data_IF_392472900343
#
_entry.id   IF_392472900343
#
_cell.length_a   1.000
_cell.length_b   1.000
_cell.length_c   1.000
_cell.angle_alpha   90.00
_cell.angle_beta   90.00
_cell.angle_gamma   90.00
#
_symmetry.space_group_name_H-M   'P 1'
#
loop_
_entity.id
_entity.type
_entity.pdbx_description
1 polymer ?
#
# COMPACT_ATOMS: atom_id res chain seq x y z
N UNK A 1 -4.84 13.39 -1.20
CA UNK A 1 -5.41 12.13 0.28
C UNK A 1 -4.98 13.35 1.43
N UNK A 2 -5.78 13.34 2.51
CA UNK A 2 -5.45 13.79 3.78
C UNK A 2 -4.91 12.96 4.71
N UNK A 3 -3.87 12.56 5.45
CA UNK A 3 -3.49 12.12 6.76
C UNK A 3 -4.75 11.16 6.92
N UNK A 4 -5.50 11.14 7.96
CA UNK A 4 -6.31 10.66 8.68
C UNK A 4 -7.21 9.61 7.44
N UNK A 5 -7.58 10.00 6.33
CA UNK A 5 -8.33 9.44 5.56
C UNK A 5 -7.20 7.89 4.72
N UNK A 6 -6.07 8.32 4.44
CA UNK A 6 -4.95 7.71 4.62
C UNK A 6 -4.94 6.35 5.74
N UNK A 7 -4.82 7.28 6.57
CA UNK A 7 -4.78 6.07 8.16
C UNK A 7 -5.71 5.50 8.32
N UNK A 8 -7.09 5.42 8.24
CA UNK A 8 -8.33 5.16 7.74
C UNK A 8 -8.55 3.67 6.77
N UNK A 9 -7.59 3.87 5.40
CA UNK A 9 -7.30 3.06 4.48
C UNK A 9 -6.38 2.22 4.95
N UNK A 10 -5.12 2.49 5.94
CA UNK A 10 -4.51 1.41 5.96
C UNK A 10 -5.12 0.52 7.36
N UNK A 11 -6.03 1.02 8.11
CA UNK A 11 -6.49 0.42 9.33
C UNK A 11 -7.61 -0.52 8.52
N UNK A 12 -8.14 -0.31 7.70
CA UNK A 12 -9.15 -1.43 6.93
C UNK A 12 -8.86 -2.20 6.01
N UNK A 13 -7.47 -2.10 5.43
CA UNK A 13 -6.68 -2.87 4.77
C UNK A 13 -6.16 -3.98 5.66
N UNK A 14 -6.46 -5.60 4.40
CA UNK A 14 -6.18 -6.91 5.04
C UNK A 14 -5.07 -7.00 5.12
N UNK A 15 -3.83 -7.57 5.60
CA UNK A 15 -2.34 -8.17 5.84
C UNK A 15 -1.54 -6.30 5.98
N UNK A 16 -2.14 -5.50 6.49
CA UNK A 16 -1.62 -4.12 7.07
C UNK A 16 -1.60 -4.09 8.23
N UNK A 17 -0.29 -4.45 9.37
CA UNK A 17 0.06 -4.27 10.22
C UNK A 17 0.29 -2.75 10.79
N UNK A 18 -0.14 -2.28 12.01
CA UNK A 18 0.19 -1.08 12.08
C UNK A 18 1.45 -0.92 13.96
N UNK A 19 2.46 -0.45 13.59
CA UNK A 19 3.03 0.08 14.86
C UNK A 19 3.40 1.51 14.85
N UNK A 20 2.43 2.01 15.98
CA UNK A 20 2.22 3.84 15.84
C UNK A 20 2.37 4.18 14.70
N UNK A 21 3.40 5.02 14.09
CA UNK A 21 3.67 5.47 12.77
C UNK A 21 4.01 4.61 11.88
N UNK A 22 4.20 3.44 12.25
CA UNK A 22 5.03 2.39 11.58
C UNK A 22 3.65 1.89 10.47
N UNK A 23 3.80 1.37 9.46
CA UNK A 23 2.70 0.20 9.41
C UNK A 23 3.96 -0.72 7.83
N UNK A 24 3.52 -2.22 8.63
CA UNK A 24 4.21 -3.30 7.39
C UNK A 24 3.20 -3.85 6.98
N UNK A 25 3.87 -4.52 5.92
CA UNK A 25 2.73 -6.04 4.97
C UNK A 25 3.45 -6.92 5.09
N UNK A 26 2.17 -7.84 6.12
CA UNK A 26 2.06 -9.17 6.81
C UNK A 26 2.79 -10.06 5.61
N UNK A 27 3.46 -11.06 5.87
CA UNK A 27 4.07 -12.31 5.06
C UNK A 27 3.00 -12.51 4.09
N UNK A 28 2.82 -12.78 2.74
CA UNK A 28 2.74 -13.37 1.52
C UNK A 28 1.51 -12.34 1.16
N UNK A 29 1.16 -11.36 1.46
CA UNK A 29 0.69 -10.00 1.10
C UNK A 29 1.07 -9.29 0.40
N UNK A 30 0.68 -8.79 -0.52
CA UNK A 30 1.79 -7.51 -0.98
C UNK A 30 0.66 -6.23 -1.14
N UNK A 31 1.14 -5.19 -1.03
CA UNK A 31 0.72 -3.87 -1.13
C UNK A 31 0.93 -3.34 -2.12
N UNK A 32 0.27 -1.96 -2.91
CA UNK A 32 0.82 -1.06 -3.90
C UNK A 32 0.21 -0.01 -3.33
N UNK A 33 0.82 1.08 -3.28
CA UNK A 33 -0.01 2.56 -3.28
C UNK A 33 0.49 3.37 -4.79
N UNK A 34 -0.65 4.36 -4.95
CA UNK A 34 -1.04 4.72 -6.39
C UNK A 34 -0.59 6.93 -6.12
N UNK A 35 0.88 7.09 -6.42
CA UNK A 35 1.35 8.34 -5.89
C UNK A 35 1.21 9.16 -7.97
N UNK A 36 0.78 10.04 -7.40
CA UNK A 36 0.77 11.44 -8.64
C UNK A 36 -0.46 12.33 -8.73
N UNK A 37 -0.96 12.25 -10.15
CA UNK A 37 -2.09 13.58 -10.35
C UNK A 37 -3.25 12.05 -10.80
N UNK A 38 -4.52 12.35 -10.65
CA UNK A 38 -5.83 11.60 -11.39
C UNK A 38 -5.79 11.11 -12.74
N UNK A 39 -5.70 10.17 -13.20
CA UNK A 39 -5.58 9.68 -14.95
C UNK A 39 -3.73 9.81 -15.11
N UNK A 40 -2.78 9.82 -14.35
CA UNK A 40 -1.67 10.07 -14.23
C UNK A 40 -0.88 9.19 -13.40
N UNK A 41 -1.70 8.37 -12.55
CA UNK A 41 -0.53 7.86 -11.05
C UNK A 41 -0.03 6.52 -11.34
N UNK A 42 1.43 6.60 -10.71
CA UNK A 42 2.36 5.51 -10.73
C UNK A 42 1.75 4.78 -9.77
N UNK A 43 2.61 3.68 -9.99
CA UNK A 43 1.81 2.64 -9.19
C UNK A 43 3.42 2.50 -7.67
N UNK A 44 3.36 2.55 -7.05
CA UNK A 44 4.66 2.02 -6.21
C UNK A 44 4.48 0.77 -5.73
N UNK A 45 5.18 -0.26 -6.51
CA UNK A 45 4.96 -1.77 -6.21
C UNK A 45 5.30 -2.21 -4.91
N UNK A 46 4.99 -3.22 -4.60
CA UNK A 46 5.44 -4.53 -3.82
C UNK A 46 5.87 -3.22 -1.95
N UNK A 47 5.50 -2.66 -2.07
CA UNK A 47 5.51 -2.29 -0.09
C UNK A 47 5.55 -2.88 0.93
N UNK A 48 7.01 -2.78 1.44
CA UNK A 48 7.54 -4.06 2.76
C UNK A 48 6.79 -2.99 3.85
N UNK A 49 7.11 -1.12 3.93
CA UNK A 49 7.20 -0.62 5.12
C UNK A 49 6.25 0.51 4.38
N UNK A 50 5.72 1.49 5.98
CA UNK A 50 5.29 2.73 5.24
C UNK A 50 5.77 3.61 6.67
N UNK A 51 6.07 5.04 6.61
CA UNK A 51 6.61 5.63 8.20
C UNK A 51 5.30 6.88 7.38
N UNK A 52 4.54 7.38 8.80
CA UNK A 52 3.41 8.59 8.59
C UNK A 52 3.62 9.36 9.09
N UNK A 53 4.61 10.53 8.35
CA UNK A 53 4.94 11.38 9.21
C UNK A 53 3.81 12.84 9.48
N UNK A 54 4.00 13.55 9.60
CA UNK A 54 2.96 14.73 9.54
C UNK A 54 2.76 15.30 8.66
N UNK A 55 3.38 15.54 7.82
CA UNK A 55 3.45 16.06 6.62
C UNK A 55 3.28 14.95 5.24
N UNK A 56 3.82 13.73 5.25
CA UNK A 56 4.35 12.90 4.37
C UNK A 56 4.19 11.91 4.77
N UNK A 57 4.31 10.42 3.83
CA UNK A 57 4.53 9.60 4.25
C UNK A 57 5.86 9.00 3.86
N UNK A 58 6.64 7.74 4.06
CA UNK A 58 7.79 7.41 3.79
C UNK A 58 7.29 6.11 3.20
N UNK A 59 7.41 5.79 1.76
CA UNK A 59 6.91 4.44 1.48
C UNK A 59 8.32 3.74 0.67
N UNK A 60 8.60 2.44 1.70
CA UNK A 60 10.03 1.82 1.60
C UNK A 60 9.18 0.67 0.54
N UNK A 61 9.41 0.53 -1.04
CA UNK A 61 9.84 -0.81 -2.11
C UNK A 61 10.73 -1.63 -1.66
N UNK A 62 10.33 -2.77 -1.86
CA UNK A 62 11.06 -3.96 -1.77
C UNK A 62 11.91 -4.63 -3.52
N UNK A 63 10.93 -3.94 -4.42
CA UNK A 63 10.76 -4.13 -5.67
C UNK A 63 12.20 -3.44 -6.21
N UNK A 64 11.85 -1.87 -6.06
CA UNK A 64 12.78 -0.90 -6.09
C UNK A 64 14.17 -0.46 -5.33
N UNK A 65 13.87 -1.16 -4.05
CA UNK A 65 15.15 -1.06 -3.15
C UNK A 65 15.41 0.78 -2.79
N UNK A 66 13.95 1.16 -2.65
CA UNK A 66 14.08 2.49 -2.92
C UNK A 66 12.77 3.16 -1.15
N UNK A 67 12.91 4.25 -1.37
CA UNK A 67 11.99 4.94 -0.07
C UNK A 67 11.94 6.03 -1.04
N UNK A 68 10.45 6.08 -1.10
CA UNK A 68 9.54 7.17 -1.89
C UNK A 68 9.40 8.20 -0.81
N UNK A 69 9.33 9.77 -0.72
CA UNK A 69 9.08 10.19 0.37
C UNK A 69 7.82 11.38 -0.17
N UNK A 70 6.29 11.41 0.32
CA UNK A 70 5.17 11.13 -0.92
C UNK A 70 4.35 12.09 0.19
N UNK A 71 4.06 13.68 -0.34
CA UNK A 71 2.69 14.15 0.55
C UNK A 71 1.30 13.13 0.44
N UNK A 72 0.73 13.65 1.43
CA UNK A 72 -0.34 12.92 0.91
C UNK A 72 -1.20 13.41 0.18
N UNK A 73 -1.26 14.77 -0.22
CA UNK A 73 -2.10 15.14 -1.67
C UNK A 73 -1.52 14.50 -2.13
N UNK A 74 -0.61 14.04 -2.72
CA UNK A 74 -0.55 13.22 -4.13
C UNK A 74 -0.75 11.67 -4.00
N UNK A 75 -1.27 10.98 -2.70
CA UNK A 75 -1.73 9.52 -2.47
C UNK A 75 -2.95 9.81 -2.99
N UNK A 76 -3.51 8.89 -4.03
CA UNK A 76 -4.60 8.37 -4.76
C UNK A 76 -5.19 7.48 -3.94
N UNK A 77 -4.23 6.09 -3.51
CA UNK A 77 -5.12 5.06 -3.04
C UNK A 77 -3.97 4.32 -2.61
N UNK A 78 -4.12 3.37 -2.32
CA UNK A 78 -3.62 1.32 -2.22
C UNK A 78 -4.64 0.39 -2.49
N UNK A 79 -3.74 -0.67 -3.11
CA UNK A 79 -4.34 -1.92 -3.51
C UNK A 79 -3.52 -2.94 -2.41
N UNK A 80 -4.29 -3.29 -2.14
CA UNK A 80 -3.76 -5.12 -1.44
C UNK A 80 -4.11 -6.07 -1.91
N UNK A 81 -3.01 -7.01 -2.28
CA UNK A 81 -3.63 -8.59 -2.48
C UNK A 81 -2.89 -9.54 -1.53
N UNK A 82 -4.00 -10.63 -1.45
CA UNK A 82 -3.63 -11.27 -0.43
C UNK A 82 -2.62 -12.69 -0.84
N UNK A 83 -1.95 -13.51 -0.31
CA UNK A 83 -0.93 -14.50 -0.50
C UNK A 83 -1.55 -15.07 -1.73
N UNK A 84 -0.38 -15.43 -2.90
CA UNK A 84 -0.68 -16.12 -3.86
C UNK A 84 -0.82 -17.73 -3.33
N UNK A 85 -2.29 -18.44 -3.60
CA UNK A 85 -2.92 -19.06 -2.78
C UNK A 85 -4.41 -19.17 -2.15
N UNK A 86 -4.64 -18.28 -1.80
CA UNK A 86 -6.04 -18.00 -1.41
C UNK A 86 -6.82 -17.76 -2.09
N UNK A 87 -7.13 -18.10 -3.08
CA UNK A 87 -8.17 -17.68 -4.37
C UNK A 87 -7.79 -19.61 -5.16
N UNK A 88 -8.96 -20.38 -4.45
CA UNK A 88 -9.34 -21.72 -5.08
C UNK A 88 -9.12 -21.46 -6.33
N UNK A 89 -8.81 -22.59 -7.29
CA UNK A 89 -9.38 -22.67 -8.79
C UNK A 89 -10.60 -22.54 -9.21
N UNK A 90 -10.58 -21.24 -9.95
CA UNK A 90 -12.00 -21.01 -10.42
C UNK A 90 -12.30 -22.18 -11.21
N UNK A 91 -13.23 -23.17 -10.86
CA UNK A 91 -13.62 -24.27 -12.06
C UNK A 91 -14.33 -23.58 -13.21
N UNK A 92 -13.28 -23.03 -14.43
CA UNK A 92 -13.87 -22.96 -15.47
C UNK A 92 -14.45 -24.13 -16.02
N UNK A 93 -15.90 -24.03 -16.64
CA UNK A 93 -16.67 -25.07 -16.83
C UNK A 93 -16.14 -25.36 -18.55
N UNK A 94 -16.20 -26.73 -18.74
CA UNK A 94 -15.83 -27.21 -20.64
C UNK A 94 -16.63 -26.70 -21.32
#
# INVERSE_FOLDING_TARGET
>A
MERPTFEAMLEAAPGVERDGDGCTVADGYRMSVYIGDPGQAMEVPEVAELRLQAAFCEVTSREHQTVYFVEYSSLHGLCVRPPSGAGGRRAGFS
#
